data_IF_349565185054
#
_entry.id   IF_349565185054
#
_cell.length_a   1.000
_cell.length_b   1.000
_cell.length_c   1.000
_cell.angle_alpha   90.00
_cell.angle_beta   90.00
_cell.angle_gamma   90.00
#
_symmetry.space_group_name_H-M   'P 1'
#
loop_
_entity.id
_entity.type
_entity.pdbx_description
1 polymer ?
#
# COMPACT_ATOMS: atom_id res chain seq x y z
N UNK A 1 -14.37 -9.29 12.87
CA UNK A 1 -13.66 -8.52 12.04
C UNK A 1 -13.49 -7.27 13.35
N UNK A 2 -13.96 -6.60 14.50
CA UNK A 2 -13.26 -5.76 14.86
C UNK A 2 -12.29 -6.23 15.56
N UNK A 3 -11.85 -6.97 16.12
CA UNK A 3 -10.82 -7.80 16.78
C UNK A 3 -9.56 -7.76 15.79
N UNK A 4 -9.64 -7.96 14.61
CA UNK A 4 -8.70 -8.33 13.68
C UNK A 4 -7.58 -7.25 13.31
N UNK A 5 -8.58 -5.87 13.38
CA UNK A 5 -7.83 -4.58 13.63
C UNK A 5 -7.04 -3.95 14.83
N UNK A 6 -7.64 -4.28 15.71
CA UNK A 6 -7.19 -4.06 16.93
C UNK A 6 -5.56 -4.95 17.54
N UNK A 7 -4.41 -4.45 17.76
CA UNK A 7 -3.27 -4.89 18.06
C UNK A 7 -3.68 -5.09 19.57
N UNK A 8 -3.14 -6.24 19.54
CA UNK A 8 -2.87 -6.75 21.27
C UNK A 8 -1.36 -7.06 21.31
N UNK A 9 -0.86 -6.72 22.86
CA UNK A 9 0.38 -7.03 22.87
C UNK A 9 0.82 -8.78 22.81
N UNK A 10 -0.15 -10.16 22.75
CA UNK A 10 0.56 -10.60 22.22
C UNK A 10 0.13 -11.40 20.48
N UNK A 11 -0.72 -10.58 20.11
CA UNK A 11 -1.01 -10.65 18.48
C UNK A 11 -1.34 -9.50 18.09
N UNK A 12 0.02 -8.76 17.24
CA UNK A 12 -0.65 -7.77 16.61
C UNK A 12 -1.21 -8.25 15.44
N UNK A 13 -2.12 -7.32 15.00
CA UNK A 13 -2.83 -7.80 13.90
C UNK A 13 -2.38 -7.00 12.87
N UNK A 14 -2.18 -7.75 11.60
CA UNK A 14 -1.74 -7.69 10.44
C UNK A 14 -2.57 -6.74 9.22
N UNK A 15 -3.56 -6.33 9.84
CA UNK A 15 -4.65 -5.44 9.54
C UNK A 15 -4.96 -3.96 9.85
N UNK A 16 -4.78 -3.20 8.48
CA UNK A 16 -5.45 -1.48 8.88
C UNK A 16 -6.61 -1.45 9.44
N UNK A 17 -6.99 -0.21 10.13
CA UNK A 17 -8.70 -0.36 10.14
C UNK A 17 -9.21 0.56 9.19
N UNK A 18 -10.02 -0.42 8.69
CA UNK A 18 -11.09 0.20 7.64
C UNK A 18 -12.48 0.05 7.60
N UNK A 19 -12.93 -0.15 8.63
CA UNK A 19 -14.40 0.55 9.01
C UNK A 19 -14.44 1.64 10.35
N UNK A 20 -15.51 2.19 10.69
CA UNK A 20 -15.44 3.06 11.38
C UNK A 20 -15.80 2.36 12.44
N UNK A 21 -16.75 1.39 12.73
CA UNK A 21 -15.81 0.95 14.18
C UNK A 21 -14.54 0.42 14.26
N UNK A 22 -13.97 0.61 13.61
CA UNK A 22 -12.30 0.22 14.52
C UNK A 22 -11.94 1.62 14.80
N UNK A 23 -12.17 3.07 14.83
CA UNK A 23 -11.81 4.39 15.06
C UNK A 23 -12.54 4.46 16.58
N UNK A 24 -12.82 3.98 17.33
CA UNK A 24 -13.42 3.91 18.60
C UNK A 24 -12.35 4.13 19.35
N UNK A 25 -11.97 5.39 19.51
CA UNK A 25 -10.80 5.26 20.62
C UNK A 25 -11.22 4.38 22.28
N UNK A 26 -11.83 4.60 22.69
CA UNK A 26 -11.83 4.10 24.34
C UNK A 26 -12.46 2.81 23.94
N UNK A 27 -12.13 2.04 22.52
CA UNK A 27 -11.66 0.43 22.77
C UNK A 27 -10.61 0.03 22.72
N UNK A 28 -9.48 1.05 22.07
CA UNK A 28 -8.14 0.56 21.83
C UNK A 28 -7.61 1.13 23.10
N UNK A 29 -8.28 2.00 24.27
CA UNK A 29 -7.72 2.07 25.47
C UNK A 29 -7.93 0.68 25.99
N UNK A 30 -9.32 0.52 25.83
CA UNK A 30 -9.92 -0.61 26.93
C UNK A 30 -8.63 -1.95 26.91
N UNK A 31 -7.94 -1.90 25.38
CA UNK A 31 -7.43 -3.00 25.13
C UNK A 31 -5.74 -2.51 25.25
N UNK A 32 -5.68 -1.82 26.32
CA UNK A 32 -3.98 -1.39 26.55
C UNK A 32 -3.26 -0.59 25.96
N UNK A 33 -3.75 0.29 24.70
CA UNK A 33 -3.12 1.00 24.18
C UNK A 33 -3.14 2.78 24.77
N UNK A 34 -1.91 3.33 24.43
CA UNK A 34 -1.71 4.43 25.07
C UNK A 34 -2.51 5.41 24.45
N UNK A 35 -3.28 6.51 24.81
CA UNK A 35 -3.98 7.24 23.91
C UNK A 35 -3.14 8.22 23.19
N UNK A 36 -2.10 8.34 23.14
CA UNK A 36 -1.20 9.30 22.05
C UNK A 36 -1.20 8.74 21.45
N UNK A 37 -0.58 7.41 21.40
CA UNK A 37 -0.42 6.33 20.32
C UNK A 37 -1.42 6.16 19.48
N UNK A 38 -3.06 5.69 20.25
CA UNK A 38 -3.99 5.72 18.88
C UNK A 38 -4.92 6.90 18.22
N UNK A 39 -4.03 8.40 19.25
CA UNK A 39 -4.38 9.47 18.36
C UNK A 39 -3.36 9.60 16.48
N UNK A 40 -2.06 9.45 17.33
CA UNK A 40 -1.44 9.51 16.08
C UNK A 40 -1.79 8.29 15.18
N UNK A 41 -1.64 6.97 15.83
CA UNK A 41 -2.09 5.89 14.77
C UNK A 41 -3.35 6.28 13.89
N UNK A 42 -4.11 6.31 14.53
CA UNK A 42 -6.01 6.43 13.96
C UNK A 42 -6.07 7.94 13.44
N UNK A 43 -5.66 8.39 13.79
CA UNK A 43 -5.63 9.90 13.37
C UNK A 43 -4.78 10.18 12.00
N UNK A 44 -3.11 9.24 12.03
CA UNK A 44 -2.39 9.27 10.69
C UNK A 44 -3.80 8.13 9.61
N UNK A 45 -4.27 7.42 9.68
CA UNK A 45 -5.09 6.82 9.29
C UNK A 45 -6.77 7.36 8.25
N UNK A 46 -7.28 8.07 9.52
CA UNK A 46 -7.91 8.91 9.34
C UNK A 46 -7.43 10.36 7.65
N UNK A 47 -6.53 10.53 8.12
CA UNK A 47 -6.04 11.33 7.19
C UNK A 47 -5.24 11.22 6.14
N UNK A 48 -4.87 9.97 6.04
CA UNK A 48 -4.56 9.57 4.55
C UNK A 48 -5.74 9.19 4.00
N UNK A 49 -6.91 8.53 4.75
CA UNK A 49 -8.24 7.71 4.22
C UNK A 49 -9.03 9.28 3.18
N UNK A 50 -8.86 10.24 4.11
CA UNK A 50 -9.82 11.64 3.92
C UNK A 50 -9.16 12.35 2.91
N UNK A 51 -7.44 12.57 2.64
CA UNK A 51 -6.77 12.99 1.92
C UNK A 51 -7.23 13.08 0.81
N UNK A 52 -7.35 14.32 -0.20
CA UNK A 52 -7.95 14.50 -1.39
C UNK A 52 -7.11 13.79 -2.89
N UNK A 53 -5.52 13.54 -2.64
CA UNK A 53 -4.79 13.19 -3.58
C UNK A 53 -4.64 11.62 -2.86
N UNK A 54 -5.60 10.80 -1.97
CA UNK A 54 -5.50 9.41 -1.53
C UNK A 54 -5.86 8.35 -2.91
N UNK A 55 -4.46 8.07 -3.22
CA UNK A 55 -4.72 7.02 -4.49
C UNK A 55 -5.29 5.43 -3.86
N UNK A 56 -5.72 4.59 -4.91
CA UNK A 56 -6.41 3.08 -4.69
C UNK A 56 -5.25 2.60 -4.77
N UNK A 57 -4.99 1.43 -4.88
CA UNK A 57 -3.97 0.53 -5.35
C UNK A 57 -4.44 0.06 -6.81
N UNK A 58 -3.20 0.50 -7.92
CA UNK A 58 -3.64 -0.07 -9.26
C UNK A 58 -4.61 -1.11 -9.32
N UNK A 59 -5.67 -1.39 -10.17
CA UNK A 59 -6.49 -2.42 -10.11
C UNK A 59 -5.70 -3.06 -11.94
N UNK A 60 -4.73 -2.82 -12.44
CA UNK A 60 -4.72 -3.06 -13.68
C UNK A 60 -4.16 -5.19 -13.78
N UNK A 61 -4.07 -5.47 -15.11
CA UNK A 61 -3.83 -6.63 -15.31
C UNK A 61 -2.07 -6.93 -15.66
N UNK A 62 -1.77 -7.92 -14.68
CA UNK A 62 -0.13 -7.89 -13.95
C UNK A 62 0.24 -7.39 -13.19
N UNK A 63 -0.41 -6.90 -12.50
CA UNK A 63 0.31 -5.97 -10.82
C UNK A 63 1.22 -6.69 -10.21
N UNK A 64 1.18 -7.69 -10.02
CA UNK A 64 1.59 -8.82 -8.94
C UNK A 64 3.20 -8.38 -9.55
N UNK A 65 3.25 -8.88 -11.16
CA UNK A 65 4.01 -8.76 -11.70
C UNK A 65 4.80 -7.51 -11.38
N UNK A 66 4.09 -6.18 -11.29
CA UNK A 66 5.08 -4.96 -11.49
C UNK A 66 5.33 -4.76 -9.87
N UNK A 67 4.39 -5.55 -8.67
CA UNK A 67 5.33 -5.75 -7.42
C UNK A 67 6.46 -6.30 -7.36
N UNK A 68 6.30 -7.60 -7.82
CA UNK A 68 7.52 -8.76 -7.69
C UNK A 68 8.86 -8.02 -8.20
N UNK A 69 8.48 -7.66 -9.90
CA UNK A 69 9.61 -6.88 -10.05
C UNK A 69 10.18 -5.43 -9.70
N UNK A 70 9.62 -4.81 -9.07
CA UNK A 70 9.61 -3.33 -7.98
C UNK A 70 10.62 -4.19 -6.64
N UNK A 71 10.29 -5.03 -5.78
CA UNK A 71 10.56 -5.52 -5.04
C UNK A 71 12.02 -6.72 -5.07
N UNK A 72 12.58 -7.20 -6.64
CA UNK A 72 13.71 -7.59 -7.06
C UNK A 72 14.89 -6.51 -7.25
N UNK A 73 13.97 -5.25 -7.84
CA UNK A 73 15.23 -4.18 -8.45
C UNK A 73 15.52 -3.39 -6.95
N UNK A 74 14.62 -3.29 -5.89
CA UNK A 74 14.93 -2.37 -5.04
C UNK A 74 16.22 -3.40 -3.96
N UNK A 75 16.13 -4.99 -4.13
CA UNK A 75 17.04 -6.04 -2.91
C UNK A 75 18.33 -5.12 -3.96
N UNK A 76 18.30 -5.46 -5.27
CA UNK A 76 19.57 -4.94 -5.76
C UNK A 76 20.01 -4.26 -5.38
N UNK A 77 19.32 -2.51 -5.35
CA UNK A 77 19.29 -1.22 -4.87
C UNK A 77 20.17 -1.76 -3.50
N UNK A 78 19.78 -2.12 -2.72
CA UNK A 78 20.07 -2.58 -1.17
C UNK A 78 21.24 -3.34 -1.05
N UNK A 79 21.61 -4.11 -1.98
CA UNK A 79 22.69 -5.05 -2.39
C UNK A 79 23.45 -4.15 -2.30
N UNK A 80 23.81 -2.76 -3.19
CA UNK A 80 25.13 -2.03 -3.17
C UNK A 80 24.73 -2.37 -5.47
N UNK A 81 23.98 -3.02 -5.91
CA UNK A 81 24.52 -3.51 -7.26
C UNK A 81 23.97 -1.98 -8.43
N UNK A 82 23.62 -1.16 -7.74
CA UNK A 82 23.24 0.76 -8.23
C UNK A 82 23.83 0.77 -7.01
N UNK A 83 24.56 2.52 -8.34
CA UNK A 83 25.25 3.50 -7.35
C UNK A 83 24.60 4.58 -6.70
N UNK A 84 22.86 4.63 -7.12
CA UNK A 84 22.02 5.64 -6.59
C UNK A 84 20.59 5.03 -6.28
N UNK A 85 19.35 5.75 -5.60
CA UNK A 85 18.40 5.38 -5.69
C UNK A 85 17.62 5.74 -6.52
N UNK A 86 18.16 6.77 -7.67
CA UNK A 86 17.72 7.10 -9.13
C UNK A 86 18.12 6.25 -9.63
N UNK A 87 19.20 5.19 -9.77
CA UNK A 87 19.44 4.20 -10.55
C UNK A 87 18.69 2.93 -10.43
N UNK A 88 18.46 2.76 -9.45
CA UNK A 88 17.43 1.61 -8.99
C UNK A 88 15.83 2.21 -9.23
N UNK A 89 15.57 3.29 -9.11
CA UNK A 89 13.55 3.51 -9.44
C UNK A 89 13.66 3.62 -11.34
N UNK A 90 15.13 4.18 -12.04
CA UNK A 90 14.96 3.42 -13.29
C UNK A 90 15.37 2.35 -13.68
N UNK A 91 15.61 1.88 -13.52
CA UNK A 91 15.72 0.08 -13.13
C UNK A 91 14.03 -0.38 -12.88
N UNK A 92 13.71 0.14 -12.34
CA UNK A 92 12.45 -0.36 -11.93
C UNK A 92 10.91 0.08 -12.82
N UNK A 93 11.24 1.61 -13.05
CA UNK A 93 10.54 1.97 -14.45
C UNK A 93 10.89 0.88 -15.78
N UNK A 94 11.82 0.94 -16.16
CA UNK A 94 12.44 0.12 -17.51
C UNK A 94 11.52 -1.26 -17.34
N UNK A 95 11.60 -1.94 -16.24
CA UNK A 95 11.53 -3.38 -15.93
C UNK A 95 9.87 -3.39 -16.52
N UNK A 96 8.95 -1.85 -15.67
CA UNK A 96 8.07 -1.94 -15.52
C UNK A 96 7.47 -1.59 -17.24
N UNK A 97 7.71 -1.22 -18.04
CA UNK A 97 7.68 -1.22 -19.37
C UNK A 97 7.64 -2.21 -20.09
N UNK A 98 8.48 -3.06 -19.46
CA UNK A 98 8.75 -4.85 -20.71
C UNK A 98 7.26 -5.24 -20.37
N UNK A 99 6.95 -5.35 -18.92
CA UNK A 99 5.77 -5.46 -18.27
C UNK A 99 4.15 -4.96 -19.64
N UNK A 100 4.39 -3.94 -19.01
CA UNK A 100 3.11 -3.09 -20.07
C UNK A 100 3.55 -3.14 -21.22
N UNK A 101 4.46 -3.31 -21.89
CA UNK A 101 4.28 -3.55 -23.60
C UNK A 101 3.92 -5.11 -23.57
N UNK A 102 4.66 -6.04 -22.82
CA UNK A 102 3.91 -7.18 -23.25
C UNK A 102 2.59 -7.66 -22.53
N UNK A 103 1.87 -6.61 -22.02
CA UNK A 103 0.13 -7.25 -21.86
C UNK A 103 -0.44 -6.15 -22.70
N UNK A 104 0.33 -5.26 -23.19
CA UNK A 104 -0.27 -3.87 -24.64
C UNK A 104 -0.98 -2.60 -23.36
N UNK A 105 -0.27 -1.68 -23.27
CA UNK A 105 -0.76 -0.63 -22.94
C UNK A 105 -2.22 0.06 -23.04
N UNK A 106 -2.94 -0.09 -24.22
CA UNK A 106 -4.01 0.79 -24.72
C UNK A 106 -4.98 -0.56 -24.06
N UNK A 107 -4.67 -1.81 -23.57
CA UNK A 107 -5.31 -2.90 -23.08
C UNK A 107 -5.81 -3.24 -21.20
N UNK A 108 -4.39 -1.87 -21.29
CA UNK A 108 -4.43 -1.72 -19.76
C UNK A 108 -4.93 -0.64 -19.39
N UNK A 109 -4.96 0.73 -19.93
CA UNK A 109 -5.79 1.66 -19.90
C UNK A 109 -7.46 1.29 -20.01
N UNK A 110 -7.98 0.94 -20.90
CA UNK A 110 -9.21 0.38 -21.32
C UNK A 110 -9.87 -0.53 -19.80
N UNK A 111 -8.67 -1.47 -19.55
CA UNK A 111 -9.75 -2.23 -18.45
C UNK A 111 -9.66 -1.22 -17.17
N UNK A 112 -8.76 -0.70 -16.60
CA UNK A 112 -8.27 0.59 -15.49
C UNK A 112 -9.14 1.14 -15.60
N UNK A 113 -9.34 2.04 -16.48
CA UNK A 113 -10.60 3.06 -16.58
C UNK A 113 -11.98 2.27 -16.36
N UNK A 114 -12.40 1.17 -17.06
CA UNK A 114 -13.55 0.36 -16.56
C UNK A 114 -13.62 -0.16 -15.18
N UNK A 115 -12.24 -0.33 -14.57
CA UNK A 115 -12.04 -0.48 -13.06
C UNK A 115 -12.43 0.85 -11.84
N UNK A 116 -12.96 1.75 -12.47
CA UNK A 116 -12.98 3.36 -12.02
C UNK A 116 -14.08 3.61 -12.47
N UNK A 117 -14.79 3.00 -13.33
CA UNK A 117 -16.16 3.16 -13.39
C UNK A 117 -16.00 4.39 -14.52
N UNK A 118 -15.25 4.49 -15.33
CA UNK A 118 -14.68 5.40 -16.67
C UNK A 118 -15.07 4.98 -17.70
#
# INVERSE_FOLDING_TARGET
GKDISLWTSAYPSGFQPYRNSHFVYDEWEAAGYDRAFIEDYLGSNLDTYNHPNSLNEPRIPGIFQYYSVAEDELAKGFAGQYSSAQETADAIAAAWEKITDSIGRESQIKLYKASMGL
#
